data_IF_469470279301
#
_entry.id   IF_469470279301
#
_cell.length_a   1.000
_cell.length_b   1.000
_cell.length_c   1.000
_cell.angle_alpha   90.00
_cell.angle_beta   90.00
_cell.angle_gamma   90.00
#
_symmetry.space_group_name_H-M   'P 1'
#
loop_
_entity.id
_entity.type
_entity.pdbx_description
1 polymer ?
#
# COMPACT_ATOMS: atom_id res chain seq x y z
N UNK A 1 4.87 -17.87 -23.12
CA UNK A 1 5.18 -17.96 -24.16
C UNK A 1 6.32 -17.23 -24.82
N UNK A 2 7.30 -16.87 -23.82
CA UNK A 2 8.93 -16.65 -23.56
C UNK A 2 9.61 -17.54 -23.22
N UNK A 3 9.08 -18.25 -22.21
CA UNK A 3 8.83 -19.73 -21.41
C UNK A 3 9.49 -20.42 -21.91
N UNK A 4 8.36 -20.81 -23.34
CA UNK A 4 8.11 -21.67 -24.31
C UNK A 4 9.84 -21.57 -25.35
N UNK A 5 9.54 -20.38 -25.93
CA UNK A 5 10.95 -20.40 -26.39
C UNK A 5 12.34 -20.44 -25.86
N UNK A 6 12.02 -19.87 -24.84
CA UNK A 6 13.31 -20.69 -24.29
C UNK A 6 13.93 -21.66 -23.96
N UNK A 7 12.95 -22.29 -23.48
CA UNK A 7 13.19 -23.87 -23.40
C UNK A 7 13.21 -24.77 -24.79
N UNK A 8 12.72 -24.09 -25.93
CA UNK A 8 13.16 -24.88 -26.81
C UNK A 8 14.62 -24.44 -27.39
N UNK A 9 15.09 -23.15 -27.28
CA UNK A 9 15.84 -22.65 -28.06
C UNK A 9 17.32 -23.38 -26.80
N UNK A 10 17.31 -23.38 -25.84
CA UNK A 10 17.93 -23.86 -24.76
C UNK A 10 17.88 -25.67 -25.08
N UNK A 11 17.36 -26.43 -25.13
CA UNK A 11 16.95 -28.02 -25.83
C UNK A 11 17.49 -28.07 -27.03
N UNK A 12 17.28 -27.24 -28.06
CA UNK A 12 18.35 -27.10 -29.49
C UNK A 12 19.20 -26.90 -28.86
N UNK A 13 19.99 -26.21 -28.37
CA UNK A 13 21.18 -25.39 -28.02
C UNK A 13 22.45 -26.89 -27.38
N UNK A 14 21.23 -27.59 -26.57
CA UNK A 14 22.12 -29.03 -25.97
C UNK A 14 22.39 -29.73 -27.21
N UNK A 15 21.25 -30.10 -28.17
CA UNK A 15 21.16 -31.53 -28.93
C UNK A 15 21.88 -31.00 -30.29
N UNK A 16 22.44 -29.88 -30.21
CA UNK A 16 23.40 -29.05 -31.82
C UNK A 16 24.76 -28.63 -31.11
N UNK A 17 24.83 -29.35 -30.00
CA UNK A 17 26.27 -28.78 -29.43
C UNK A 17 27.36 -29.63 -29.99
N UNK A 18 26.96 -30.40 -30.75
CA UNK A 18 28.37 -31.82 -31.10
C UNK A 18 28.10 -31.72 -32.44
N UNK A 19 27.04 -30.84 -33.14
CA UNK A 19 26.58 -31.51 -34.52
C UNK A 19 27.30 -29.92 -35.58
N UNK A 20 27.99 -30.16 -36.56
CA UNK A 20 28.40 -29.14 -37.29
C UNK A 20 26.93 -28.06 -37.94
N UNK A 21 25.84 -28.66 -37.42
CA UNK A 21 24.38 -27.56 -37.76
C UNK A 21 24.68 -26.49 -36.45
N UNK A 22 25.66 -27.09 -35.17
CA UNK A 22 25.18 -25.72 -34.30
C UNK A 22 24.93 -24.20 -34.78
N UNK A 23 25.50 -23.71 -36.00
CA UNK A 23 25.69 -22.47 -36.11
C UNK A 23 24.06 -22.28 -36.30
N UNK A 24 23.68 -22.84 -37.20
CA UNK A 24 21.61 -22.80 -37.52
C UNK A 24 21.27 -22.98 -36.42
N UNK A 25 21.69 -23.12 -34.86
CA UNK A 25 20.47 -23.37 -33.78
C UNK A 25 19.75 -22.30 -33.71
N UNK A 26 20.19 -21.05 -33.58
CA UNK A 26 19.03 -19.23 -33.75
C UNK A 26 17.90 -19.43 -34.47
N UNK A 27 18.28 -19.60 -36.02
CA UNK A 27 18.13 -20.17 -36.90
C UNK A 27 16.32 -20.72 -37.07
N UNK A 28 16.76 -22.35 -36.71
CA UNK A 28 16.07 -23.29 -36.64
C UNK A 28 15.00 -22.83 -35.58
N UNK A 29 15.46 -22.56 -34.41
CA UNK A 29 14.56 -21.80 -33.07
C UNK A 29 13.97 -21.22 -33.34
N UNK A 30 14.18 -20.16 -34.19
CA UNK A 30 13.18 -18.87 -34.74
C UNK A 30 12.19 -19.96 -35.60
N UNK A 31 12.26 -20.60 -36.54
CA UNK A 31 11.19 -21.17 -37.03
C UNK A 31 10.70 -22.11 -36.61
N UNK A 32 10.92 -22.81 -35.59
CA UNK A 32 10.27 -23.89 -34.95
C UNK A 32 9.62 -22.97 -33.51
N UNK A 33 9.58 -21.92 -33.28
CA UNK A 33 9.20 -21.16 -32.37
C UNK A 33 7.92 -20.18 -33.16
N UNK A 34 8.28 -19.32 -34.33
CA UNK A 34 7.22 -19.54 -35.16
C UNK A 34 5.89 -20.18 -35.26
N UNK A 35 6.15 -21.64 -35.97
CA UNK A 35 5.32 -22.52 -36.23
C UNK A 35 4.43 -22.94 -35.02
N UNK A 36 4.99 -23.09 -33.94
CA UNK A 36 4.69 -23.36 -32.37
C UNK A 36 3.66 -21.89 -31.99
N UNK A 37 3.97 -20.66 -32.26
CA UNK A 37 3.03 -19.79 -31.91
C UNK A 37 1.64 -19.88 -32.77
N UNK A 38 2.20 -19.84 -34.00
CA UNK A 38 0.89 -19.93 -35.29
C UNK A 38 -0.26 -21.19 -34.77
N UNK A 39 0.42 -22.53 -34.41
CA UNK A 39 -0.24 -23.50 -34.28
C UNK A 39 -1.15 -24.11 -32.81
N UNK A 40 -0.21 -22.98 -32.12
CA UNK A 40 -0.76 -23.83 -30.54
C UNK A 40 -2.80 -22.92 -30.27
N UNK A 41 -3.28 -23.80 -29.98
CA UNK A 41 -4.74 -23.37 -29.26
C UNK A 41 -4.33 -22.96 -28.02
N UNK A 42 -5.39 -22.40 -27.23
CA UNK A 42 -5.59 -22.07 -25.54
C UNK A 42 -5.51 -23.26 -24.98
N UNK A 43 -6.05 -24.20 -25.53
CA UNK A 43 -6.48 -25.48 -24.94
C UNK A 43 -4.72 -26.33 -24.54
N UNK A 44 -3.93 -26.13 -25.45
CA UNK A 44 -2.77 -26.58 -25.45
C UNK A 44 -1.65 -25.88 -24.91
N UNK A 45 -1.46 -24.54 -24.83
CA UNK A 45 -1.34 -23.43 -23.85
C UNK A 45 -1.62 -23.95 -22.38
N UNK A 46 -2.73 -24.47 -21.92
CA UNK A 46 -3.62 -24.74 -20.88
C UNK A 46 -2.34 -25.52 -20.38
N UNK A 47 -2.64 -26.79 -21.54
CA UNK A 47 -1.83 -28.36 -21.10
C UNK A 47 -0.41 -27.94 -20.87
N UNK A 48 -0.04 -27.09 -21.52
CA UNK A 48 1.40 -26.63 -21.04
C UNK A 48 1.99 -26.09 -19.77
N UNK A 49 0.83 -25.28 -19.23
CA UNK A 49 0.69 -24.43 -17.90
C UNK A 49 0.43 -25.42 -16.75
N UNK A 50 -0.30 -26.50 -16.87
CA UNK A 50 -0.80 -28.08 -16.09
C UNK A 50 0.15 -28.96 -16.06
N UNK A 51 1.31 -29.20 -16.88
CA UNK A 51 1.89 -30.04 -17.24
C UNK A 51 3.39 -30.00 -17.05
N UNK A 52 3.51 -28.88 -17.26
CA UNK A 52 4.72 -27.62 -17.26
C UNK A 52 5.88 -28.74 -18.59
N UNK A 53 5.05 -29.36 -19.71
CA UNK A 53 5.45 -30.02 -20.53
C UNK A 53 4.95 -29.45 -21.97
N UNK A 54 6.30 -29.30 -22.95
CA UNK A 54 5.67 -28.98 -24.30
C UNK A 54 5.22 -30.22 -24.90
N UNK A 55 4.10 -30.42 -25.85
CA UNK A 55 4.26 -31.27 -26.90
C UNK A 55 4.85 -30.84 -28.15
N UNK A 56 5.66 -31.65 -28.74
CA UNK A 56 6.09 -31.19 -29.98
C UNK A 56 5.40 -31.83 -31.54
N UNK A 57 4.01 -32.78 -30.97
CA UNK A 57 3.22 -32.94 -31.86
C UNK A 57 2.75 -32.18 -33.41
N UNK A 58 2.42 -30.82 -32.66
CA UNK A 58 1.93 -30.27 -33.33
C UNK A 58 3.18 -29.46 -34.75
N UNK A 59 4.15 -29.97 -34.71
CA UNK A 59 5.50 -29.35 -35.26
C UNK A 59 6.03 -31.31 -36.49
N UNK A 60 5.56 -32.12 -36.10
CA UNK A 60 5.33 -33.05 -36.71
C UNK A 60 4.78 -33.49 -38.20
N UNK A 61 3.84 -33.02 -38.60
CA UNK A 61 3.08 -32.37 -39.57
C UNK A 61 4.02 -31.43 -40.66
N UNK A 62 5.08 -30.79 -40.13
CA UNK A 62 5.23 -29.55 -40.76
C UNK A 62 6.19 -29.88 -42.16
N UNK A 63 6.62 -29.67 -43.32
CA UNK A 63 6.91 -29.93 -44.09
C UNK A 63 8.43 -29.23 -44.27
N UNK A 64 9.14 -29.83 -43.15
CA UNK A 64 10.49 -28.64 -42.84
C UNK A 64 11.41 -28.59 -44.11
N UNK A 65 11.05 -29.93 -45.01
CA UNK A 65 11.68 -29.49 -46.23
C UNK A 65 12.10 -28.19 -47.21
N UNK A 66 10.40 -27.53 -46.94
CA UNK A 66 10.29 -26.77 -47.73
C UNK A 66 10.50 -25.19 -47.07
N UNK A 67 10.38 -25.12 -45.58
CA UNK A 67 10.54 -24.21 -44.88
C UNK A 67 12.40 -23.70 -44.57
N UNK A 68 13.08 -24.47 -45.23
CA UNK A 68 14.26 -24.44 -45.54
C UNK A 68 14.95 -24.46 -46.56
N UNK A 69 14.00 -24.18 -47.45
CA UNK A 69 14.58 -23.98 -49.24
C UNK A 69 15.31 -22.81 -49.39
N UNK A 70 16.57 -22.73 -49.72
CA UNK A 70 17.74 -21.39 -49.68
C UNK A 70 18.43 -21.45 -48.55
N UNK A 71 18.78 -22.32 -47.45
CA UNK A 71 19.59 -22.01 -46.36
C UNK A 71 20.93 -22.29 -46.91
N UNK A 72 21.74 -20.96 -46.80
CA UNK A 72 23.09 -21.66 -47.00
C UNK A 72 24.21 -21.74 -48.20
N UNK A 73 25.73 -21.50 -48.08
CA UNK A 73 26.50 -21.34 -48.97
C UNK A 73 26.32 -23.13 -49.47
N UNK A 74 26.71 -23.94 -49.23
CA UNK A 74 26.47 -25.02 -49.74
C UNK A 74 24.91 -25.70 -49.88
N UNK A 75 24.01 -25.33 -50.57
CA UNK A 75 22.61 -25.31 -50.32
C UNK A 75 22.34 -26.67 -50.72
N UNK A 76 23.09 -27.82 -50.99
CA UNK A 76 22.37 -29.23 -51.18
C UNK A 76 22.80 -29.91 -49.92
N UNK A 77 23.23 -30.10 -49.06
CA UNK A 77 23.99 -30.59 -47.68
C UNK A 77 23.49 -30.54 -46.69
N UNK A 78 23.09 -28.45 -46.60
CA UNK A 78 22.31 -28.64 -45.17
C UNK A 78 21.05 -28.55 -45.64
N UNK A 79 20.30 -28.01 -46.35
CA UNK A 79 18.78 -27.93 -46.82
C UNK A 79 18.56 -29.56 -46.47
N UNK A 80 18.91 -30.50 -46.66
CA UNK A 80 18.70 -31.96 -46.41
C UNK A 80 19.05 -32.43 -45.17
N UNK A 81 20.18 -31.96 -44.76
CA UNK A 81 20.60 -32.50 -43.12
C UNK A 81 19.79 -31.58 -42.04
N UNK A 82 19.32 -30.19 -42.46
CA UNK A 82 18.61 -29.61 -41.44
C UNK A 82 17.10 -30.01 -40.87
N UNK A 83 16.13 -30.35 -42.23
CA UNK A 83 15.28 -31.28 -42.05
C UNK A 83 15.32 -32.66 -41.35
N UNK A 84 16.09 -33.55 -41.83
CA UNK A 84 16.35 -34.37 -41.10
C UNK A 84 16.72 -34.49 -39.77
N UNK A 85 17.76 -33.40 -39.33
CA UNK A 85 18.00 -33.76 -38.43
C UNK A 85 16.72 -33.15 -36.95
N UNK A 86 15.95 -32.17 -37.68
CA UNK A 86 14.78 -31.86 -37.24
C UNK A 86 13.13 -32.91 -36.73
N UNK A 87 13.74 -34.05 -37.62
CA UNK A 87 12.70 -34.71 -38.07
C UNK A 87 13.18 -35.86 -37.01
N UNK A 88 14.43 -36.12 -36.60
CA UNK A 88 15.27 -36.73 -35.50
C UNK A 88 15.09 -36.34 -34.41
N UNK A 89 15.12 -34.96 -34.39
CA UNK A 89 15.13 -34.18 -32.90
C UNK A 89 13.77 -34.54 -32.21
N UNK A 90 12.67 -33.92 -33.49
CA UNK A 90 11.32 -34.42 -33.29
C UNK A 90 10.81 -35.87 -32.24
N UNK A 91 11.34 -36.61 -32.80
CA UNK A 91 11.18 -38.06 -32.98
C UNK A 91 12.05 -38.30 -31.18
N UNK A 92 12.88 -37.68 -30.85
CA UNK A 92 13.66 -38.21 -29.77
C UNK A 92 12.67 -37.40 -28.74
N UNK A 93 12.09 -36.60 -28.98
CA UNK A 93 11.81 -35.21 -27.79
C UNK A 93 10.30 -35.05 -28.41
N UNK A 94 9.67 -36.35 -27.94
CA UNK A 94 7.66 -36.01 -27.86
C UNK A 94 7.29 -35.17 -26.97
N UNK A 95 7.90 -34.86 -25.91
CA UNK A 95 7.38 -33.67 -25.13
C UNK A 95 9.06 -33.32 -24.31
N UNK A 96 8.69 -31.92 -24.44
CA UNK A 96 10.16 -31.43 -23.55
C UNK A 96 9.54 -30.85 -22.32
N UNK A 97 10.20 -30.89 -21.31
CA UNK A 97 9.78 -30.55 -19.90
C UNK A 97 10.10 -28.99 -20.14
N UNK A 98 9.59 -28.26 -19.85
CA UNK A 98 9.46 -26.39 -19.62
C UNK A 98 10.48 -26.07 -18.37
N UNK A 99 11.22 -25.64 -19.04
CA UNK A 99 12.39 -25.28 -17.96
C UNK A 99 11.62 -23.92 -17.25
N UNK A 100 11.92 -24.59 -15.70
CA UNK A 100 11.15 -23.42 -14.80
C UNK A 100 12.21 -22.32 -14.41
N UNK A 101 11.58 -21.39 -14.39
CA UNK A 101 12.44 -19.84 -13.82
C UNK A 101 13.05 -20.12 -12.55
N UNK A 102 13.45 -21.10 -12.25
CA UNK A 102 14.42 -21.14 -11.24
C UNK A 102 14.66 -19.84 -10.42
N UNK A 103 13.80 -19.39 -9.43
CA UNK A 103 14.02 -18.41 -8.39
C UNK A 103 14.84 -18.26 -7.83
N UNK A 104 16.40 -18.42 -8.64
CA UNK A 104 17.79 -17.78 -8.42
C UNK A 104 17.76 -16.38 -9.64
N UNK A 105 19.09 -15.40 -9.40
CA UNK A 105 19.26 -14.43 -9.72
C UNK A 105 19.44 -14.21 -11.71
N UNK A 106 19.81 -16.09 -11.85
CA UNK A 106 20.19 -16.27 -13.31
C UNK A 106 18.48 -15.83 -14.23
N UNK A 107 17.54 -16.11 -13.75
CA UNK A 107 16.15 -15.79 -14.43
C UNK A 107 16.24 -14.05 -15.10
N UNK A 108 16.72 -13.27 -14.45
CA UNK A 108 16.63 -11.97 -14.44
C UNK A 108 17.41 -11.31 -15.67
N UNK A 109 18.45 -12.47 -16.05
CA UNK A 109 19.16 -11.91 -16.99
C UNK A 109 18.59 -11.99 -18.85
N UNK A 110 17.38 -13.13 -18.62
CA UNK A 110 16.64 -13.34 -20.12
C UNK A 110 15.01 -12.60 -19.76
N UNK A 111 14.94 -11.90 -18.67
CA UNK A 111 13.75 -11.40 -18.82
C UNK A 111 14.00 -9.78 -19.09
N UNK A 112 13.08 -8.93 -19.91
CA UNK A 112 13.63 -7.36 -20.06
C UNK A 112 12.75 -6.84 -18.89
N UNK A 113 13.90 -6.56 -17.56
CA UNK A 113 13.67 -6.11 -16.63
C UNK A 113 13.85 -4.24 -16.56
N UNK A 114 12.34 -3.90 -16.22
CA UNK A 114 12.25 -1.84 -16.25
C UNK A 114 12.48 -1.69 -14.89
N UNK A 115 14.38 -1.38 -13.89
CA UNK A 115 13.90 -0.93 -12.98
C UNK A 115 13.49 0.76 -12.78
N UNK A 116 12.68 1.01 -12.45
CA UNK A 116 12.08 2.76 -12.09
C UNK A 116 12.13 2.88 -10.75
N UNK A 117 13.49 3.59 -10.09
CA UNK A 117 13.73 4.36 -9.21
C UNK A 117 12.53 5.06 -8.85
N UNK A 118 11.92 4.86 -7.61
CA UNK A 118 11.16 6.78 -7.04
C UNK A 118 11.18 6.80 -5.59
N UNK A 119 10.97 7.75 -5.51
CA UNK A 119 11.69 8.53 -3.57
C UNK A 119 10.90 8.44 -2.94
N UNK A 120 11.09 7.15 -2.04
CA UNK A 120 10.00 6.85 -1.22
C UNK A 120 9.75 8.15 -0.22
N UNK A 121 8.65 8.91 -0.35
CA UNK A 121 9.27 10.06 0.58
C UNK A 121 9.01 9.26 2.36
N UNK A 122 9.78 10.00 3.29
CA UNK A 122 10.21 9.76 4.60
C UNK A 122 9.49 10.73 5.63
N UNK A 123 8.46 9.86 6.32
CA UNK A 123 7.74 10.07 7.38
C UNK A 123 8.54 10.14 8.86
N UNK A 124 8.76 11.70 9.13
CA UNK A 124 9.74 12.24 10.29
C UNK A 124 9.39 11.81 11.67
N UNK A 125 7.81 11.58 11.78
CA UNK A 125 7.17 11.48 12.94
C UNK A 125 5.55 11.15 12.96
N UNK A 126 5.18 9.85 13.59
CA UNK A 126 3.68 9.36 13.17
C UNK A 126 3.54 9.63 14.62
N UNK A 127 2.12 10.42 14.95
CA UNK A 127 1.64 11.14 16.02
C UNK A 127 0.10 9.81 15.87
N UNK A 128 -0.23 9.34 17.49
CA UNK A 128 -1.36 8.57 17.74
C UNK A 128 -2.39 9.66 18.26
N UNK A 129 -3.59 9.85 17.80
CA UNK A 129 -4.39 10.65 18.92
C UNK A 129 -5.58 9.85 19.18
N UNK A 130 -6.01 9.84 20.61
CA UNK A 130 -6.91 9.39 21.10
C UNK A 130 -7.90 9.70 22.39
N UNK A 131 -9.22 10.14 22.16
CA UNK A 131 -10.46 10.93 23.09
C UNK A 131 -10.63 9.88 24.17
N UNK A 132 -10.25 9.64 24.88
CA UNK A 132 -10.51 8.65 26.04
C UNK A 132 -12.16 9.94 26.83
N UNK A 133 -13.39 8.59 27.08
CA UNK A 133 -14.21 9.79 27.76
C UNK A 133 -14.17 8.72 29.26
N UNK A 134 -14.79 9.69 30.08
CA UNK A 134 -14.51 9.45 31.26
C UNK A 134 -15.83 8.87 31.99
N UNK A 135 -16.34 8.15 32.73
CA UNK A 135 -17.70 8.19 33.99
C UNK A 135 -18.46 7.60 32.76
N UNK A 136 -18.53 7.19 31.74
CA UNK A 136 -19.62 6.54 30.71
C UNK A 136 -19.72 5.30 31.22
N UNK A 137 -20.84 5.03 31.35
CA UNK A 137 -21.17 3.27 31.57
C UNK A 137 -21.96 2.74 30.61
N UNK A 138 -21.48 1.73 30.04
CA UNK A 138 -21.51 1.16 29.04
C UNK A 138 -23.15 0.16 29.18
N UNK A 139 -24.38 -0.03 29.05
CA UNK A 139 -25.31 -0.79 28.77
C UNK A 139 -25.28 -2.10 28.86
N UNK A 140 -24.23 -2.23 27.56
CA UNK A 140 -23.74 -3.11 26.74
C UNK A 140 -22.33 -3.55 26.36
N UNK A 141 -21.98 -4.76 25.34
CA UNK A 141 -20.22 -4.50 25.87
C UNK A 141 -20.50 -3.57 24.22
N UNK A 142 -19.43 -2.38 24.37
CA UNK A 142 -19.21 -1.75 23.69
C UNK A 142 -19.66 -0.67 22.85
N UNK A 143 -21.17 -0.53 23.76
CA UNK A 143 -21.80 0.89 23.08
C UNK A 143 -22.01 1.79 24.88
N UNK A 144 -20.79 2.99 24.50
CA UNK A 144 -21.05 4.36 25.46
C UNK A 144 -22.44 4.72 25.19
N UNK A 145 -22.63 5.34 26.59
CA UNK A 145 -24.03 5.84 26.14
C UNK A 145 -24.17 6.96 26.79
N UNK A 146 -24.60 8.06 27.01
CA UNK A 146 -24.91 9.55 27.40
C UNK A 146 -26.12 10.38 27.25
N UNK A 147 -25.98 11.18 28.33
CA UNK A 147 -27.51 11.84 27.86
C UNK A 147 -27.20 13.17 27.37
N UNK A 148 -28.06 13.56 26.25
CA UNK A 148 -27.95 14.87 25.38
C UNK A 148 -28.17 16.14 26.36
N UNK A 149 -27.41 17.42 25.83
CA UNK A 149 -26.73 18.21 27.34
C UNK A 149 -26.03 18.42 28.01
N UNK A 150 -25.65 17.09 28.86
CA UNK A 150 -24.89 16.55 29.99
C UNK A 150 -22.91 16.51 29.60
N UNK A 151 -22.54 17.19 30.33
CA UNK A 151 -21.86 17.39 30.37
C UNK A 151 -20.26 15.70 30.24
N UNK A 152 -19.63 15.34 29.39
CA UNK A 152 -19.05 14.59 29.09
C UNK A 152 -17.68 14.62 29.61
N UNK A 153 -16.79 14.03 30.58
CA UNK A 153 -15.24 14.71 30.66
C UNK A 153 -14.70 13.75 29.80
N UNK A 154 -13.39 14.27 29.32
CA UNK A 154 -12.59 13.53 28.52
C UNK A 154 -11.29 13.71 28.63
N UNK A 155 -10.41 12.78 27.62
CA UNK A 155 -9.29 13.43 27.54
C UNK A 155 -8.35 13.18 26.15
N UNK A 156 -7.76 13.86 26.05
CA UNK A 156 -7.21 13.95 24.33
C UNK A 156 -5.78 13.42 24.78
N UNK A 157 -5.65 12.23 24.30
CA UNK A 157 -4.33 11.51 24.48
C UNK A 157 -3.35 11.65 23.32
N UNK A 158 -1.87 12.19 23.26
CA UNK A 158 -1.17 12.20 22.27
C UNK A 158 -0.23 11.40 22.13
N UNK A 159 0.31 10.64 21.31
CA UNK A 159 1.59 9.79 21.84
C UNK A 159 2.12 10.35 20.16
N UNK A 160 3.78 10.22 20.60
CA UNK A 160 4.80 10.28 19.02
C UNK A 160 5.47 8.73 18.49
N UNK A 161 6.37 8.90 17.67
CA UNK A 161 7.26 7.99 17.62
C UNK A 161 7.60 8.02 16.40
N UNK A 162 9.08 8.54 16.43
CA UNK A 162 10.20 8.72 15.01
C UNK A 162 10.74 8.02 14.51
N UNK A 163 10.50 6.57 14.74
CA UNK A 163 11.23 5.79 14.55
C UNK A 163 11.50 5.25 12.90
N UNK A 164 10.12 6.12 12.65
CA UNK A 164 10.33 6.20 10.80
C UNK A 164 10.79 7.32 10.10
N UNK A 165 11.30 7.96 10.39
CA UNK A 165 12.70 9.02 10.44
C UNK A 165 14.10 8.22 9.50
N UNK A 166 13.65 7.87 8.58
CA UNK A 166 15.20 7.66 7.67
C UNK A 166 16.59 8.22 7.91
N UNK A 167 16.32 9.34 8.02
CA UNK A 167 17.60 10.22 8.08
C UNK A 167 18.62 10.00 9.51
N UNK A 168 17.61 9.25 10.57
CA UNK A 168 18.17 9.09 11.95
C UNK A 168 18.82 7.68 11.77
N UNK A 169 18.46 7.12 10.79
CA UNK A 169 19.21 5.51 10.51
C UNK A 169 21.09 5.78 9.59
N UNK A 170 20.23 7.06 8.83
CA UNK A 170 21.73 6.48 8.26
C UNK A 170 22.61 7.75 9.23
N UNK A 171 22.57 7.90 10.29
CA UNK A 171 24.04 8.77 11.28
C UNK A 171 23.74 10.42 10.77
N UNK A 172 23.28 10.77 10.19
CA UNK A 172 23.52 12.10 9.49
C UNK A 172 23.46 13.03 10.58
N UNK A 173 23.63 13.36 12.00
CA UNK A 173 23.23 14.05 13.31
C UNK A 173 24.37 14.14 14.05
N UNK A 174 25.46 14.33 13.72
CA UNK A 174 26.49 14.99 14.78
C UNK A 174 26.65 16.29 15.40
N UNK A 175 25.22 16.46 15.50
CA UNK A 175 25.30 18.28 16.25
C UNK A 175 24.85 17.71 17.48
N UNK A 176 25.98 17.87 18.34
CA UNK A 176 25.61 17.83 19.91
C UNK A 176 24.44 18.49 20.78
N UNK A 177 23.65 19.00 20.52
CA UNK A 177 22.64 20.10 20.96
C UNK A 177 21.26 19.08 21.06
N UNK A 178 21.56 18.96 21.94
CA UNK A 178 20.06 17.92 22.38
C UNK A 178 18.51 18.98 22.30
N UNK A 179 18.74 20.30 21.82
CA UNK A 179 17.01 20.78 21.58
C UNK A 179 17.36 21.67 20.28
N UNK A 180 18.13 20.81 19.34
CA UNK A 180 18.18 21.85 17.89
C UNK A 180 17.53 21.46 16.69
N UNK A 181 16.66 20.08 17.01
CA UNK A 181 15.98 19.61 16.42
C UNK A 181 14.93 18.79 17.09
N UNK A 182 14.89 19.98 17.54
CA UNK A 182 12.68 19.50 18.05
C UNK A 182 12.02 20.06 17.72
N UNK A 183 10.84 19.26 17.31
CA UNK A 183 9.96 19.55 16.22
C UNK A 183 8.54 19.96 17.25
N UNK A 184 8.29 20.88 16.34
CA UNK A 184 6.47 21.45 17.53
C UNK A 184 5.27 21.70 16.74
N UNK A 185 4.15 20.80 17.12
CA UNK A 185 3.15 20.75 16.40
C UNK A 185 1.99 21.22 17.37
N UNK A 186 1.24 21.50 16.77
CA UNK A 186 -0.36 22.34 17.18
C UNK A 186 -1.32 21.17 17.06
N UNK A 187 -2.21 20.90 17.77
CA UNK A 187 -3.22 20.26 17.33
C UNK A 187 -4.70 21.04 17.56
N UNK A 188 -5.97 20.54 17.46
CA UNK A 188 -7.08 21.08 17.36
C UNK A 188 -7.93 20.10 17.42
N UNK A 189 -9.19 20.42 18.48
CA UNK A 189 -10.25 19.20 18.14
C UNK A 189 -11.37 20.30 17.33
N UNK A 190 -11.86 19.41 16.57
CA UNK A 190 -12.92 20.14 15.85
C UNK A 190 -14.51 19.52 15.88
N UNK A 191 -15.13 20.22 16.24
CA UNK A 191 -16.52 19.93 15.91
C UNK A 191 -17.40 20.11 14.70
N UNK A 192 -18.03 18.94 14.52
CA UNK A 192 -19.07 19.43 13.22
C UNK A 192 -20.36 20.24 14.03
N UNK A 193 -20.23 21.49 13.24
CA UNK A 193 -21.79 22.47 13.66
C UNK A 193 -22.78 21.27 13.98
N UNK A 194 -23.38 22.01 15.14
CA UNK A 194 -24.71 21.61 15.78
C UNK A 194 -24.56 19.61 17.09
N UNK A 195 -23.23 19.36 16.40
CA UNK A 195 -22.96 17.96 17.47
C UNK A 195 -22.80 18.14 18.59
N UNK A 196 -21.48 19.06 19.03
CA UNK A 196 -20.77 18.98 20.14
C UNK A 196 -20.33 20.24 20.77
N UNK A 197 -21.11 20.63 21.82
CA UNK A 197 -20.13 21.90 22.64
C UNK A 197 -18.77 21.28 22.97
N UNK A 198 -17.35 21.80 22.53
CA UNK A 198 -16.30 21.32 23.37
C UNK A 198 -15.72 22.59 24.21
N UNK A 199 -15.47 21.80 25.15
CA UNK A 199 -15.45 22.80 26.72
C UNK A 199 -13.44 22.67 26.93
N UNK A 200 -13.39 23.00 27.98
CA UNK A 200 -11.80 22.95 28.03
C UNK A 200 -10.50 23.00 26.83
N UNK A 201 -9.60 22.34 26.84
CA UNK A 201 -8.40 22.87 26.37
C UNK A 201 -8.67 22.12 24.54
N UNK A 202 -9.38 22.98 23.81
CA UNK A 202 -9.97 22.43 22.31
C UNK A 202 -8.36 22.31 21.33
N UNK A 203 -7.27 23.42 21.56
CA UNK A 203 -6.29 23.57 20.87
C UNK A 203 -5.11 24.06 21.79
N UNK A 204 -3.76 23.42 21.29
CA UNK A 204 -2.32 23.79 22.09
C UNK A 204 -1.59 23.40 21.26
N UNK A 205 -0.22 23.90 21.78
CA UNK A 205 0.98 22.98 21.13
C UNK A 205 2.04 22.00 21.96
N UNK A 206 2.62 21.44 21.50
CA UNK A 206 3.49 20.46 22.08
C UNK A 206 4.26 20.13 21.24
N UNK A 207 5.86 19.47 21.40
CA UNK A 207 7.09 19.15 21.15
C UNK A 207 7.46 17.73 21.00
N UNK A 208 7.93 17.68 20.43
CA UNK A 208 8.44 16.24 19.93
C UNK A 208 9.71 16.43 20.33
N UNK A 209 10.68 15.62 20.58
CA UNK A 209 12.46 15.54 21.19
C UNK A 209 12.78 14.63 20.16
N UNK A 210 14.27 15.16 19.73
CA UNK A 210 14.84 14.09 18.73
C UNK A 210 14.76 12.75 19.63
N UNK A 211 15.83 13.13 20.85
CA UNK A 211 16.08 11.87 21.34
C UNK A 211 15.32 10.70 21.49
N UNK A 212 13.62 10.70 21.67
CA UNK A 212 12.44 9.98 21.78
C UNK A 212 12.60 8.89 20.71
N UNK A 213 13.62 9.09 19.48
CA UNK A 213 13.63 8.08 18.35
C UNK A 213 13.63 6.70 18.80
N UNK A 214 14.48 6.22 20.18
CA UNK A 214 14.39 5.06 20.06
C UNK A 214 13.71 4.01 21.41
N UNK A 215 12.64 5.46 22.43
CA UNK A 215 11.92 4.87 23.24
C UNK A 215 10.67 4.55 22.27
N UNK A 216 10.26 3.32 22.47
CA UNK A 216 8.74 3.03 22.70
C UNK A 216 7.62 3.62 23.72
N UNK A 217 8.59 4.15 24.43
CA UNK A 217 7.66 4.46 26.02
C UNK A 217 7.92 6.23 25.65
N UNK A 218 7.03 6.97 25.01
CA UNK A 218 7.22 8.22 25.48
C UNK A 218 5.89 8.85 26.00
N UNK A 219 6.21 9.46 26.70
CA UNK A 219 5.27 9.33 28.39
C UNK A 219 3.88 10.09 27.04
N UNK A 220 2.63 9.62 27.57
CA UNK A 220 1.59 10.43 26.52
C UNK A 220 1.37 11.59 26.90
N UNK A 221 1.50 12.47 25.94
CA UNK A 221 0.64 13.99 26.53
C UNK A 221 -0.78 14.22 26.80
N UNK A 222 -1.40 14.58 27.51
CA UNK A 222 -2.96 14.24 28.09
C UNK A 222 -3.46 15.69 28.09
N UNK A 223 -4.71 16.36 27.41
CA UNK A 223 -5.24 16.86 27.55
C UNK A 223 -6.39 17.19 28.30
N UNK A 224 -6.94 17.78 28.80
CA UNK A 224 -8.21 17.48 29.47
C UNK A 224 -9.27 18.17 28.72
N UNK A 225 -10.41 17.85 28.99
CA UNK A 225 -11.25 18.42 27.32
C UNK A 225 -12.93 18.00 27.97
N UNK A 226 -14.00 19.22 27.79
CA UNK A 226 -15.59 18.72 28.15
C UNK A 226 -15.91 18.67 27.51
N UNK A 227 -17.07 17.61 26.66
CA UNK A 227 -17.91 17.03 25.56
C UNK A 227 -19.27 17.67 25.75
N UNK A 228 -19.65 18.32 25.06
CA UNK A 228 -21.50 18.13 25.46
C UNK A 228 -22.52 18.14 24.46
N UNK A 229 -22.97 16.56 24.31
CA UNK A 229 -23.46 16.11 23.06
C UNK A 229 -24.76 17.12 22.60
N UNK A 230 -25.01 17.86 21.71
CA UNK A 230 -26.36 18.49 21.35
C UNK A 230 -27.72 17.73 20.58
N UNK A 231 -27.31 16.77 20.33
CA UNK A 231 -28.24 15.67 19.71
C UNK A 231 -27.89 14.12 20.39
N UNK A 232 -29.57 14.05 20.29
CA UNK A 232 -29.74 12.77 20.64
C UNK A 232 -29.35 11.56 19.32
N UNK A 233 -29.38 9.99 19.64
CA UNK A 233 -28.56 9.18 18.24
C UNK A 233 -27.14 9.03 18.34
N UNK A 234 -26.50 8.43 17.62
CA UNK A 234 -25.37 7.71 17.40
C UNK A 234 -24.53 9.27 16.90
N UNK A 235 -23.76 9.65 17.88
CA UNK A 235 -23.03 10.73 17.60
C UNK A 235 -21.00 9.92 16.99
N UNK A 236 -20.39 10.06 16.38
CA UNK A 236 -19.37 10.21 16.31
C UNK A 236 -18.41 10.96 16.93
N UNK A 237 -17.09 10.78 17.57
CA UNK A 237 -16.44 11.58 18.32
C UNK A 237 -15.45 12.77 17.73
N UNK A 238 -15.45 14.04 18.61
CA UNK A 238 -14.87 15.44 17.79
C UNK A 238 -13.95 14.37 17.23
N UNK A 239 -13.74 15.11 15.92
CA UNK A 239 -12.42 15.37 15.06
C UNK A 239 -11.05 15.88 15.72
N UNK A 240 -10.08 14.64 15.75
CA UNK A 240 -8.36 16.25 15.84
C UNK A 240 -7.90 16.22 14.58
N UNK A 241 -7.28 16.63 14.79
CA UNK A 241 -6.26 17.20 13.38
C UNK A 241 -4.84 17.61 14.51
N UNK A 242 -3.81 17.57 13.78
CA UNK A 242 -2.35 17.72 14.07
C UNK A 242 -1.91 18.34 12.66
N UNK A 243 -1.47 19.39 13.23
CA UNK A 243 -0.52 19.78 12.04
C UNK A 243 1.04 20.43 12.64
N UNK A 244 1.93 20.06 11.66
CA UNK A 244 3.51 20.12 12.00
C UNK A 244 3.54 22.46 12.04
N UNK A 245 4.54 23.13 12.96
CA UNK A 245 4.87 24.18 12.92
C UNK A 245 6.00 24.37 12.52
N UNK A 246 6.36 24.93 11.52
CA UNK A 246 7.69 24.62 10.70
C UNK A 246 8.59 25.33 12.08
N UNK A 247 9.66 24.63 12.42
CA UNK A 247 10.90 24.94 12.65
C UNK A 247 11.12 26.44 12.34
N UNK A 248 11.71 27.32 13.49
CA UNK A 248 12.29 28.48 13.20
C UNK A 248 13.44 28.72 12.82
N UNK A 249 14.32 28.12 12.21
CA UNK A 249 15.58 27.64 11.73
C UNK A 249 15.70 27.97 10.31
N UNK A 250 15.50 29.00 9.74
CA UNK A 250 15.87 29.36 8.31
C UNK A 250 17.10 30.28 8.60
N UNK A 251 18.49 29.32 8.85
CA UNK A 251 19.42 29.99 9.22
C UNK A 251 19.73 30.44 7.70
N UNK A 252 19.63 31.50 7.29
CA UNK A 252 20.63 32.29 6.53
C UNK A 252 21.94 32.34 6.49
N UNK A 253 22.26 31.33 5.78
CA UNK A 253 23.90 31.52 5.51
C UNK A 253 24.00 32.51 4.94
N UNK A 254 24.96 33.73 5.01
CA UNK A 254 25.43 34.45 4.65
C UNK A 254 26.86 34.12 3.90
N UNK A 255 26.73 33.15 2.69
CA UNK A 255 28.21 32.91 2.36
C UNK A 255 28.27 34.10 0.80
N UNK A 256 28.93 34.39 1.09
CA UNK A 256 30.04 35.18 0.30
C UNK A 256 30.39 34.34 -1.08
N UNK A 257 30.06 34.13 -2.36
CA UNK A 257 29.42 33.62 -3.25
C UNK A 257 28.58 33.25 -4.22
N UNK A 258 27.74 33.99 -5.09
CA UNK A 258 27.49 33.84 -6.44
C UNK A 258 26.17 32.77 -6.58
N UNK A 259 26.49 31.39 -5.84
CA UNK A 259 25.59 30.26 -6.85
C UNK A 259 24.57 30.12 -5.25
N UNK A 260 23.04 30.82 -5.36
CA UNK A 260 22.40 30.10 -4.48
C UNK A 260 21.80 28.55 -5.03
N UNK A 261 22.12 27.85 -4.04
CA UNK A 261 21.44 26.78 -3.63
C UNK A 261 20.20 26.79 -2.74
N UNK A 262 19.10 26.93 -3.82
CA UNK A 262 17.70 26.94 -2.36
C UNK A 262 17.91 25.52 -1.76
N UNK A 263 18.29 25.69 -0.88
CA UNK A 263 17.72 24.62 0.37
C UNK A 263 16.39 24.42 0.59
N UNK A 264 15.60 23.40 -0.49
CA UNK A 264 14.06 23.19 -0.28
C UNK A 264 14.06 23.06 1.24
N UNK A 265 13.31 23.87 1.76
CA UNK A 265 12.63 23.92 3.11
C UNK A 265 12.36 21.89 3.41
N UNK A 266 12.77 21.41 4.40
CA UNK A 266 12.57 19.81 4.46
C UNK A 266 11.18 20.28 5.31
N UNK A 267 9.92 20.15 4.50
CA UNK A 267 8.48 19.91 4.92
C UNK A 267 8.65 18.82 6.08
N UNK A 268 8.27 19.15 7.55
CA UNK A 268 8.62 17.92 7.82
C UNK A 268 7.17 17.39 7.71
N UNK A 269 7.27 15.72 7.12
CA UNK A 269 6.58 15.18 6.79
C UNK A 269 6.01 14.29 8.01
N UNK A 270 4.64 14.62 8.42
CA UNK A 270 3.61 14.14 9.91
C UNK A 270 2.63 13.12 8.99
N UNK A 271 2.45 12.00 10.12
CA UNK A 271 1.37 11.19 9.86
C UNK A 271 0.73 10.94 11.20
N UNK A 272 -0.67 11.05 11.14
CA UNK A 272 -1.67 10.90 12.18
C UNK A 272 -2.55 9.52 12.11
N UNK A 273 -2.54 8.78 13.34
CA UNK A 273 -3.31 7.75 13.20
C UNK A 273 -4.42 7.84 14.65
N UNK A 274 -5.62 7.95 13.85
CA UNK A 274 -6.85 8.79 14.58
C UNK A 274 -7.31 6.87 15.31
N UNK A 275 -7.06 6.74 16.38
CA UNK A 275 -8.18 5.72 17.35
C UNK A 275 -9.74 5.36 17.10
N UNK A 276 -10.27 6.96 17.16
CA UNK A 276 -11.78 7.01 17.63
C UNK A 276 -12.32 7.21 15.88
N UNK A 277 -11.80 7.24 15.13
CA UNK A 277 -12.13 7.63 13.71
C UNK A 277 -13.63 7.39 13.55
N UNK A 278 -13.42 5.77 14.16
CA UNK A 278 -14.64 4.95 13.77
C UNK A 278 -15.56 4.64 15.19
N UNK A 279 -15.40 5.04 15.97
CA UNK A 279 -16.18 5.30 17.04
C UNK A 279 -17.47 5.91 17.20
N UNK A 280 -18.79 6.08 17.76
CA UNK A 280 -19.83 6.13 18.05
C UNK A 280 -20.07 6.05 19.35
N UNK A 281 -20.63 7.41 20.31
CA UNK A 281 -21.45 7.24 21.22
C UNK A 281 -22.67 7.57 21.12
N UNK A 282 -23.26 6.55 22.06
CA UNK A 282 -24.90 6.81 22.04
C UNK A 282 -25.71 7.81 22.70
N UNK A 283 -26.48 8.94 22.42
CA UNK A 283 -26.96 9.97 23.34
C UNK A 283 -28.26 9.80 23.04
N UNK A 284 -28.49 10.07 24.24
CA UNK A 284 -30.13 9.82 24.56
C UNK A 284 -30.53 10.87 25.44
N UNK A 285 -31.53 10.89 25.20
CA UNK A 285 -32.61 11.79 25.94
C UNK A 285 -32.65 11.76 27.48
N UNK A 286 -32.31 12.56 28.33
CA UNK A 286 -32.44 12.03 30.05
C UNK A 286 -33.55 12.37 30.02
N UNK A 287 -34.39 11.12 29.66
CA UNK A 287 -36.24 11.66 30.34
C UNK A 287 -36.27 11.87 31.86
N UNK A 288 -35.19 11.74 32.62
CA UNK A 288 -35.30 11.75 34.39
C UNK A 288 -35.84 12.88 34.60
N UNK A 289 -36.12 13.79 33.78
CA UNK A 289 -36.88 14.89 34.20
C UNK A 289 -38.48 15.48 33.02
N UNK A 290 -39.48 14.55 33.01
CA UNK A 290 -40.50 14.57 32.59
C UNK A 290 -41.30 15.41 33.32
N UNK A 291 -41.31 16.62 33.05
CA UNK A 291 -42.95 17.67 33.05
C UNK A 291 -43.93 17.42 32.52
N UNK A 292 -45.22 16.28 32.51
CA UNK A 292 -46.26 16.28 32.10
C UNK A 292 -47.28 16.89 32.59
N UNK A 293 -47.39 17.96 31.94
CA UNK A 293 -48.66 18.75 32.00
C UNK A 293 -50.17 18.46 31.49
N UNK A 294 -50.71 17.77 32.30
CA UNK A 294 -52.10 17.31 31.88
C UNK A 294 -53.36 18.45 31.87
N UNK A 295 -53.24 19.18 30.41
CA UNK A 295 -54.47 20.62 30.39
C UNK A 295 -56.41 19.28 30.46
N UNK A 296 -56.59 19.19 31.93
CA UNK A 296 -57.99 18.70 31.91
C UNK A 296 -58.75 19.73 31.46
N UNK A 297 -58.77 20.16 29.79
CA UNK A 297 -60.50 20.70 29.57
C UNK A 297 -61.32 19.55 29.26
N UNK A 298 -62.14 19.20 29.83
CA UNK A 298 -63.56 18.70 29.20
C UNK A 298 -64.48 19.81 30.23
N UNK A 299 -65.24 20.44 29.13
CA UNK A 299 -66.40 21.22 29.33
C UNK A 299 -66.99 20.21 28.96
N UNK A 300 -67.75 19.65 29.45
CA UNK A 300 -68.94 19.20 28.82
C UNK A 300 -70.52 20.19 29.80
N UNK A 301 -71.00 20.84 29.01
CA UNK A 301 -71.93 22.22 29.16
C UNK A 301 -73.07 20.99 28.59
N UNK A 302 -74.03 20.47 29.34
CA UNK A 302 -75.59 20.50 28.40
C UNK A 302 -76.22 19.03 29.34
N UNK A 303 -77.04 19.62 29.86
CA UNK A 303 -78.66 20.19 29.80
C UNK A 303 -79.36 19.06 29.15
N UNK A 304 -80.25 17.91 29.48
CA UNK A 304 -81.68 17.88 29.52
C UNK A 304 -82.24 17.18 30.17
N UNK A 305 -82.98 17.71 30.96
CA UNK A 305 -84.70 17.90 31.47
C UNK A 305 -84.79 15.95 31.92
N UNK A 306 -85.57 15.75 33.18
CA UNK A 306 -87.13 15.67 33.33
C UNK A 306 -87.09 15.86 34.90
#
# INVERSE_FOLDING_TARGET
MEEIEHTITSNLEAALRNNPLHSYTRFVAGHLFHEIQQRFSPNDLEKVALFNEISTSLLIDIEWREKFLGTGYHPKEVAVSLPEFINEWLFQNPVIPLIKPITDDDCLIHSRLIKIPVDVPSVKVVHTAELRLLGLTSPYPGTLVAAATQPISAFLKIKWTRIWDAEQFLGKFESNDDNDNDMTFFFEILDVSDTWIIGGRRRGHFTVPQNNALLLNSEPLSFPVLLFPLRCGYLPYPRVEIKVLASPQAVVSSEDNGMQKISTQSSIDCEVSYTNVAEAIHVVNDARVTTVSLDASVVVQGRDEY
#
